data_IF_329509601234
#
_entry.id   IF_329509601234
#
_cell.length_a   1.000
_cell.length_b   1.000
_cell.length_c   1.000
_cell.angle_alpha   90.00
_cell.angle_beta   90.00
_cell.angle_gamma   90.00
#
_symmetry.space_group_name_H-M   'P 1'
#
loop_
_entity.id
_entity.type
_entity.pdbx_description
1 polymer ?
#
# COMPACT_ATOMS: atom_id res chain seq x y z
N UNK A 1 15.34 21.15 12.85
CA UNK A 1 14.24 21.62 13.72
C UNK A 1 14.07 20.91 14.72
N UNK A 2 14.05 21.62 15.90
CA UNK A 2 14.65 20.78 17.06
C UNK A 2 13.20 21.06 17.75
N UNK A 3 11.98 20.56 18.61
CA UNK A 3 10.96 20.66 19.23
C UNK A 3 11.29 20.47 20.76
N UNK A 4 11.32 21.85 21.45
CA UNK A 4 11.37 21.69 23.00
C UNK A 4 9.85 21.55 23.35
N UNK A 5 9.34 20.75 24.41
CA UNK A 5 8.43 21.16 25.05
C UNK A 5 7.54 20.73 25.30
N UNK A 6 7.83 19.62 25.99
CA UNK A 6 6.75 20.00 27.67
C UNK A 6 6.61 17.87 27.95
N UNK A 7 7.67 18.29 29.46
CA UNK A 7 7.44 17.21 30.66
C UNK A 7 5.85 17.68 31.18
N UNK A 8 5.20 17.03 31.78
CA UNK A 8 4.69 16.40 33.04
C UNK A 8 3.83 15.23 32.95
N UNK A 9 3.99 14.52 33.96
CA UNK A 9 3.07 13.78 34.24
C UNK A 9 2.68 12.50 34.07
N UNK A 10 3.08 11.22 34.79
CA UNK A 10 2.28 9.86 34.12
C UNK A 10 1.12 9.98 33.99
N UNK A 11 0.42 9.28 33.04
CA UNK A 11 -1.37 8.94 33.08
C UNK A 11 -0.69 7.01 32.51
N UNK A 12 -0.44 6.51 33.09
CA UNK A 12 -1.12 5.15 33.32
C UNK A 12 -2.34 4.79 32.74
N UNK A 13 -2.55 4.89 31.92
CA UNK A 13 -3.95 4.32 31.09
C UNK A 13 -3.91 3.02 31.58
N UNK A 14 -4.74 2.35 31.92
CA UNK A 14 -5.10 0.85 31.91
C UNK A 14 -5.37 0.37 30.77
N UNK A 15 -4.63 -0.87 30.24
CA UNK A 15 -5.32 -1.48 29.16
C UNK A 15 -6.29 -2.20 28.73
N UNK A 16 -7.06 -2.10 29.74
CA UNK A 16 -8.44 -2.70 29.84
C UNK A 16 -9.71 -1.94 29.71
N UNK A 17 -10.36 -2.13 28.55
CA UNK A 17 -11.55 -0.89 28.60
C UNK A 17 -11.54 -0.10 27.09
N UNK A 18 -10.37 0.12 26.61
CA UNK A 18 -10.93 0.99 25.17
C UNK A 18 -12.28 0.21 24.71
N UNK A 19 -13.34 0.20 24.77
CA UNK A 19 -14.57 0.11 24.18
C UNK A 19 -14.99 1.04 22.89
N UNK A 20 -14.59 0.32 21.36
CA UNK A 20 -14.47 0.66 20.35
C UNK A 20 -15.82 0.94 20.64
N UNK A 21 -16.65 2.52 20.62
CA UNK A 21 -17.62 3.42 20.40
C UNK A 21 -17.72 2.69 19.01
N UNK A 22 -19.09 2.45 18.80
CA UNK A 22 -19.82 2.12 17.47
C UNK A 22 -19.92 3.15 16.66
N UNK A 23 -19.15 3.20 15.87
CA UNK A 23 -19.50 4.55 15.40
C UNK A 23 -20.40 3.83 14.11
N UNK A 24 -21.54 4.99 14.47
CA UNK A 24 -22.55 4.79 13.56
C UNK A 24 -21.63 5.18 11.59
N UNK A 25 -21.54 4.42 11.16
CA UNK A 25 -20.62 4.89 9.55
C UNK A 25 -22.22 5.32 8.87
N UNK A 26 -22.07 6.30 9.20
CA UNK A 26 -23.38 7.08 8.02
C UNK A 26 -22.76 7.19 6.62
N UNK A 27 -21.54 7.30 6.26
CA UNK A 27 -20.83 7.69 5.05
C UNK A 27 -19.54 7.03 4.73
N UNK A 28 -19.46 5.92 3.76
CA UNK A 28 -18.32 5.44 3.15
C UNK A 28 -17.92 6.34 2.00
N UNK A 29 -16.69 7.52 2.25
CA UNK A 29 -16.31 8.23 1.26
C UNK A 29 -15.54 6.95 0.39
N UNK A 30 -15.65 6.45 -0.61
CA UNK A 30 -14.90 6.22 -1.53
C UNK A 30 -14.03 6.97 -2.84
N UNK A 31 -13.17 7.13 -2.78
CA UNK A 31 -12.52 8.24 -3.63
C UNK A 31 -11.71 7.10 -4.81
N UNK A 32 -12.04 7.75 -6.07
CA UNK A 32 -11.51 7.40 -6.92
C UNK A 32 -9.65 7.69 -7.19
N UNK A 33 -9.35 6.24 -7.50
CA UNK A 33 -8.14 5.47 -7.67
C UNK A 33 -8.04 6.80 -8.63
N UNK A 34 -6.42 7.80 -8.30
CA UNK A 34 -6.05 8.47 -9.20
C UNK A 34 -4.71 8.17 -10.29
N UNK A 35 -4.91 7.46 -11.41
CA UNK A 35 -3.93 7.17 -12.43
C UNK A 35 -2.83 7.88 -12.88
N UNK A 36 -1.85 7.68 -12.71
CA UNK A 36 -0.99 8.34 -13.37
C UNK A 36 -0.34 7.51 -14.94
N UNK A 37 -0.09 8.14 -15.42
CA UNK A 37 0.33 7.72 -16.91
C UNK A 37 2.11 7.52 -16.89
N UNK A 38 2.48 6.72 -17.35
CA UNK A 38 4.39 6.37 -17.40
C UNK A 38 4.18 5.67 -18.62
N UNK A 39 5.91 5.86 -19.31
CA UNK A 39 6.01 5.05 -20.65
C UNK A 39 7.11 3.64 -19.79
N UNK A 40 6.94 2.70 -20.38
CA UNK A 40 7.51 1.47 -19.96
C UNK A 40 7.85 0.94 -21.62
N UNK A 41 8.93 0.89 -21.93
CA UNK A 41 9.69 0.62 -23.22
C UNK A 41 8.79 0.93 -24.63
N UNK A 42 8.54 1.94 -24.11
CA UNK A 42 7.76 2.83 -24.90
C UNK A 42 6.40 2.67 -25.34
N UNK A 43 5.44 2.18 -23.71
CA UNK A 43 4.60 1.12 -23.96
C UNK A 43 3.80 2.41 -22.71
N UNK A 44 2.75 2.94 -23.26
CA UNK A 44 1.60 4.31 -22.49
C UNK A 44 1.46 2.89 -20.97
N UNK A 45 1.31 3.12 -20.06
CA UNK A 45 0.83 2.19 -18.72
C UNK A 45 0.33 3.50 -17.67
N UNK A 46 -0.88 2.99 -17.22
CA UNK A 46 -1.98 3.33 -16.01
C UNK A 46 -1.59 2.84 -14.84
N UNK A 47 -1.06 3.55 -13.87
CA UNK A 47 -0.55 3.05 -12.99
C UNK A 47 -1.21 3.64 -11.64
N UNK A 48 -2.10 3.33 -10.53
CA UNK A 48 -2.16 3.67 -9.12
C UNK A 48 -0.96 4.43 -8.57
N UNK A 49 -0.80 5.79 -8.29
CA UNK A 49 -0.19 6.12 -7.48
C UNK A 49 -0.32 5.96 -5.60
N UNK A 50 0.13 5.08 -5.51
CA UNK A 50 0.52 4.33 -4.07
C UNK A 50 1.52 4.96 -3.34
N UNK A 51 1.57 5.62 -2.57
CA UNK A 51 2.30 6.34 -1.51
C UNK A 51 2.81 5.57 -0.80
N UNK A 52 2.24 4.64 -0.22
CA UNK A 52 2.07 3.34 1.13
C UNK A 52 3.41 2.04 0.50
N UNK A 53 3.30 1.85 -1.23
CA UNK A 53 4.00 0.97 -1.73
C UNK A 53 5.19 0.71 -1.58
N UNK A 54 6.50 0.14 -0.92
CA UNK A 54 7.75 0.22 -0.73
C UNK A 54 8.56 -0.56 -2.59
N UNK A 55 7.22 -0.50 -3.24
CA UNK A 55 7.31 -0.69 -4.97
C UNK A 55 6.50 -1.25 -6.15
N UNK A 56 6.91 -0.24 -7.08
CA UNK A 56 5.86 -0.71 -8.43
C UNK A 56 5.64 -2.29 -8.21
N UNK A 57 4.20 -2.37 -8.60
CA UNK A 57 3.67 -3.53 -8.57
C UNK A 57 3.04 -3.56 -9.94
N UNK A 58 3.16 -4.77 -11.14
CA UNK A 58 2.30 -4.67 -12.18
C UNK A 58 1.20 -6.30 -12.07
N UNK A 59 -0.10 -6.25 -12.85
CA UNK A 59 -0.33 -7.06 -12.82
C UNK A 59 -0.60 -7.93 -14.43
N UNK A 60 -1.05 -8.97 -13.75
CA UNK A 60 -0.61 -9.90 -14.99
C UNK A 60 -0.71 -9.32 -16.78
N UNK A 61 -1.90 -8.78 -16.54
CA UNK A 61 -2.63 -7.81 -17.90
C UNK A 61 -1.69 -6.82 -18.44
N UNK A 62 -0.77 -6.28 -17.32
CA UNK A 62 0.33 -5.05 -18.24
C UNK A 62 1.31 -5.92 -18.32
N UNK A 63 1.86 -6.95 -18.25
CA UNK A 63 3.25 -8.31 -18.11
C UNK A 63 2.79 -8.24 -19.48
N UNK A 64 1.67 -9.00 -20.05
CA UNK A 64 1.28 -9.26 -21.05
C UNK A 64 1.32 -8.27 -22.55
N UNK A 65 0.80 -6.84 -21.81
CA UNK A 65 0.80 -5.82 -22.71
C UNK A 65 2.30 -5.45 -23.10
N UNK A 66 3.40 -5.70 -22.03
CA UNK A 66 4.92 -5.25 -22.05
C UNK A 66 5.27 -6.55 -23.21
N UNK A 67 4.99 -7.14 -23.75
CA UNK A 67 5.53 -8.45 -24.56
C UNK A 67 6.25 -9.72 -24.18
N UNK A 68 5.39 -10.07 -22.40
CA UNK A 68 5.76 -10.86 -21.68
C UNK A 68 7.44 -10.95 -21.21
N UNK A 69 7.71 -9.88 -20.64
CA UNK A 69 9.27 -10.51 -20.50
C UNK A 69 9.88 -11.15 -19.17
N UNK A 70 11.06 -11.72 -19.79
CA UNK A 70 11.47 -12.69 -19.30
C UNK A 70 11.76 -12.73 -17.89
N UNK A 71 10.55 -13.09 -16.52
CA UNK A 71 10.61 -12.97 -15.04
C UNK A 71 11.94 -13.19 -14.92
N UNK A 72 12.71 -13.03 -13.59
CA UNK A 72 14.19 -13.78 -12.35
C UNK A 72 13.28 -14.07 -11.71
N UNK A 73 13.70 -14.94 -11.17
CA UNK A 73 13.57 -15.86 -9.80
C UNK A 73 13.37 -14.58 -8.47
N UNK A 74 12.69 -14.59 -7.67
CA UNK A 74 13.15 -13.60 -7.04
C UNK A 74 12.23 -14.71 -5.34
N UNK A 75 12.91 -14.28 -4.37
CA UNK A 75 12.61 -14.84 -2.72
C UNK A 75 11.41 -13.96 -2.36
N UNK A 76 11.48 -12.70 -2.82
CA UNK A 76 10.48 -11.54 -2.11
C UNK A 76 9.08 -11.53 -2.38
N UNK A 77 8.24 -11.61 -1.01
CA UNK A 77 6.66 -11.50 -1.12
C UNK A 77 6.43 -10.19 -0.95
N UNK A 78 5.17 -9.27 -1.29
CA UNK A 78 4.80 -8.45 -1.01
C UNK A 78 3.83 -8.71 0.32
N UNK A 79 3.79 -7.76 1.53
CA UNK A 79 2.86 -7.45 2.74
C UNK A 79 2.02 -6.78 2.24
N UNK A 80 0.69 -7.41 2.07
CA UNK A 80 -0.87 -6.51 1.96
C UNK A 80 -0.76 -5.73 3.41
N UNK A 81 -1.90 -4.66 3.06
CA UNK A 81 -2.19 -4.11 4.93
C UNK A 81 -2.96 -4.97 5.55
N UNK A 82 -3.58 -5.78 5.23
CA UNK A 82 -4.43 -7.06 5.96
C UNK A 82 -3.07 -8.08 6.58
N UNK A 83 -1.85 -8.12 6.37
CA UNK A 83 -0.88 -9.21 6.63
C UNK A 83 -0.52 -10.17 5.61
N UNK A 84 -1.68 -10.21 4.28
CA UNK A 84 -1.66 -11.42 3.31
C UNK A 84 0.01 -11.34 2.60
N UNK A 85 0.31 -12.40 2.77
CA UNK A 85 1.61 -12.29 1.53
C UNK A 85 0.73 -12.55 0.20
N UNK A 86 1.53 -11.61 -0.44
CA UNK A 86 1.97 -12.01 -2.69
C UNK A 86 2.72 -12.51 -2.61
N UNK A 87 2.74 -13.33 -3.48
CA UNK A 87 3.90 -13.58 -4.22
C UNK A 87 4.32 -12.92 -5.47
N UNK A 88 4.92 -12.74 -5.70
CA UNK A 88 5.46 -12.69 -7.34
C UNK A 88 5.27 -13.60 -7.86
N UNK A 89 4.96 -13.60 -9.64
CA UNK A 89 5.22 -14.12 -10.63
C UNK A 89 6.42 -14.59 -10.93
N UNK A 90 7.37 -15.66 -10.82
CA UNK A 90 8.64 -16.60 -11.12
C UNK A 90 8.13 -17.15 -12.84
N UNK A 91 9.88 -17.43 -12.71
CA UNK A 91 9.89 -18.41 -14.22
C UNK A 91 9.33 -19.87 -13.96
#
# INVERSE_FOLDING_TARGET
CKYNGLNESNNLISEDEASIYEYDVDFIQTYAVDLIETMIDKIPIKFELDTGSGISVIGSQTWEALGRPNLQETHRVAQAYGGQLLRFRDV
#
